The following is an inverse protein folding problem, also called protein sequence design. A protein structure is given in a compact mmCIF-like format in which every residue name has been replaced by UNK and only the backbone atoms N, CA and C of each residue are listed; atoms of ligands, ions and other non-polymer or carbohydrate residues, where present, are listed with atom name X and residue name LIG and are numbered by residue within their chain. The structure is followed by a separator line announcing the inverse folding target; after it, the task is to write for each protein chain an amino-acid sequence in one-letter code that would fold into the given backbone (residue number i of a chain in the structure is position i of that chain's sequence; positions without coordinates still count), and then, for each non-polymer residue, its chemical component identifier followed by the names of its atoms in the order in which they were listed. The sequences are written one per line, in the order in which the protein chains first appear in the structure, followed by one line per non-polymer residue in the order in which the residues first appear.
data_IF_892943472776
#
_entry.id   IF_892943472776
#
_cell.length_a   1.000
_cell.length_b   1.000
_cell.length_c   1.000
_cell.angle_alpha   90.00
_cell.angle_beta   90.00
_cell.angle_gamma   90.00
#
_symmetry.space_group_name_H-M   'P 1'
#
loop_
_entity.id
_entity.type
_entity.pdbx_description
1 polymer ?
#
# COMPACT_ATOMS: atom_id res chain seq x y z
N UNK A 1 23.79 1.80 4.03
CA UNK A 1 22.69 0.89 5.01
C UNK A 1 21.47 2.06 4.40
N UNK A 2 20.12 1.19 4.41
CA UNK A 2 19.06 1.33 3.95
C UNK A 2 18.38 2.30 4.96
N UNK A 3 16.94 2.88 4.67
CA UNK A 3 16.28 3.47 5.56
C UNK A 3 15.13 3.15 5.18
N UNK A 4 13.94 3.10 6.11
CA UNK A 4 12.36 2.89 5.48
C UNK A 4 11.71 3.39 6.67
N UNK A 5 10.84 3.95 5.94
CA UNK A 5 9.26 4.60 6.54
C UNK A 5 8.19 3.98 6.36
N UNK A 6 7.47 3.44 7.26
CA UNK A 6 6.62 3.17 7.08
C UNK A 6 5.24 4.28 6.92
N UNK A 7 4.64 4.62 6.42
CA UNK A 7 3.54 5.57 6.42
C UNK A 7 2.40 5.48 7.45
N UNK A 8 2.10 6.15 7.90
CA UNK A 8 0.61 5.90 8.78
C UNK A 8 -0.55 6.79 7.69
N UNK A 9 -1.64 5.41 7.42
CA UNK A 9 -2.39 5.36 6.45
C UNK A 9 -3.79 5.55 7.31
N UNK A 10 -4.15 5.64 8.75
CA UNK A 10 -4.81 6.11 9.33
C UNK A 10 -6.25 7.25 8.44
N UNK A 11 -5.18 8.79 8.42
CA UNK A 11 -6.09 9.81 8.28
C UNK A 11 -6.72 9.29 6.48
N UNK A 12 -5.72 8.60 5.99
CA UNK A 12 -6.48 8.31 4.32
C UNK A 12 -7.50 7.04 4.00
N UNK A 13 -7.51 6.43 5.19
CA UNK A 13 -8.41 4.99 5.39
C UNK A 13 -10.17 5.37 5.22
N UNK A 14 -10.54 4.82 4.06
CA UNK A 14 -11.89 5.31 3.43
C UNK A 14 -13.30 4.24 3.54
N UNK A 15 -12.49 2.86 3.01
CA UNK A 15 -13.12 1.69 3.08
C UNK A 15 -13.16 0.67 3.99
N UNK A 16 -13.97 -0.25 4.10
CA UNK A 16 -13.82 -1.48 5.39
C UNK A 16 -13.79 -2.85 4.39
N UNK A 17 -12.52 -3.28 4.33
CA UNK A 17 -12.13 -4.47 3.19
C UNK A 17 -12.02 -5.38 4.23
N UNK A 18 -12.40 -5.54 5.47
CA UNK A 18 -12.70 -6.67 6.07
C UNK A 18 -13.91 -6.77 6.87
N UNK A 19 -14.27 -7.74 7.40
CA UNK A 19 -15.59 -7.78 8.14
C UNK A 19 -15.74 -9.33 9.10
N UNK A 20 -17.06 -9.30 9.88
CA UNK A 20 -16.76 -10.13 10.78
C UNK A 20 -18.19 -10.94 10.44
N UNK A 21 -18.51 -11.79 11.10
CA UNK A 21 -19.44 -12.47 10.72
C UNK A 21 -21.13 -11.98 11.15
N UNK A 22 -20.88 -11.02 12.15
CA UNK A 22 -22.52 -9.98 12.85
C UNK A 22 -22.14 -8.96 11.50
N UNK A 23 -21.23 -8.28 10.76
CA UNK A 23 -21.62 -7.39 9.95
C UNK A 23 -20.37 -7.67 8.10
N UNK A 24 -21.04 -9.01 7.77
CA UNK A 24 -20.89 -9.23 6.41
C UNK A 24 -21.47 -7.84 5.54
N UNK A 25 -22.54 -7.30 5.63
CA UNK A 25 -22.90 -6.40 5.11
C UNK A 25 -22.21 -5.13 4.81
N UNK A 26 -21.13 -4.72 5.69
CA UNK A 26 -20.35 -3.41 5.58
C UNK A 26 -19.13 -4.02 4.51
N UNK A 27 -18.89 -4.84 4.16
CA UNK A 27 -17.47 -5.00 3.32
C UNK A 27 -17.84 -4.27 1.81
N UNK A 28 -16.49 -3.78 1.18
CA UNK A 28 -16.63 -3.05 0.50
C UNK A 28 -14.96 -3.22 -0.62
N UNK A 29 -14.32 -4.57 -0.22
CA UNK A 29 -13.47 -4.77 -0.97
C UNK A 29 -13.21 -5.15 -2.34
N UNK A 30 -14.79 -4.75 -2.98
CA UNK A 30 -15.18 -5.03 -4.50
C UNK A 30 -16.55 -4.20 -4.70
N UNK A 31 -16.97 -4.31 -6.00
CA UNK A 31 -18.62 -4.08 -6.56
C UNK A 31 -18.96 -4.91 -5.57
N UNK A 32 -19.44 -5.96 -5.47
CA UNK A 32 -19.82 -7.20 -5.01
C UNK A 32 -20.02 -7.18 -3.46
N UNK A 33 -19.44 -5.98 -3.03
CA UNK A 33 -19.45 -5.66 -1.45
C UNK A 33 -18.64 -6.83 -0.77
N UNK A 34 -17.71 -7.80 -1.15
CA UNK A 34 -16.98 -9.22 -0.73
C UNK A 34 -15.89 -8.32 0.14
N UNK A 35 -15.87 -9.11 1.24
CA UNK A 35 -14.57 -8.94 1.85
C UNK A 35 -13.63 -9.88 2.74
N UNK A 36 -12.52 -9.55 3.27
CA UNK A 36 -11.61 -10.35 3.90
C UNK A 36 -12.62 -10.45 5.53
N UNK A 37 -12.27 -12.50 6.31
CA UNK A 37 -12.39 -12.42 7.30
C UNK A 37 -11.41 -11.37 8.32
N UNK A 38 -11.90 -10.73 9.31
CA UNK A 38 -11.72 -10.00 10.26
C UNK A 38 -10.37 -10.86 10.91
N UNK A 39 -9.54 -10.17 10.97
CA UNK A 39 -7.69 -10.26 11.92
C UNK A 39 -8.15 -9.83 12.95
N UNK A 40 -7.62 -9.51 14.16
CA UNK A 40 -7.84 -9.38 15.46
C UNK A 40 -6.10 -7.35 15.30
N UNK A 41 -5.21 -8.88 14.78
CA UNK A 41 -3.86 -8.01 14.71
C UNK A 41 -3.61 -7.51 13.15
N UNK A 42 -3.25 -6.31 12.87
CA UNK A 42 -2.48 -5.84 11.39
C UNK A 42 -1.68 -6.80 10.59
N UNK A 43 -2.23 -6.71 9.53
CA UNK A 43 -0.84 -7.80 8.78
C UNK A 43 0.32 -6.65 8.86
N UNK A 44 1.49 -7.71 9.07
CA UNK A 44 2.74 -7.76 9.33
C UNK A 44 3.25 -8.41 8.19
N UNK A 45 4.30 -7.93 7.22
CA UNK A 45 5.26 -8.80 6.27
C UNK A 45 6.26 -7.95 5.94
N UNK A 46 7.13 -8.74 5.76
CA UNK A 46 8.60 -8.47 5.67
C UNK A 46 8.98 -8.86 4.06
N UNK A 47 9.16 -7.99 3.00
CA UNK A 47 9.47 -8.02 1.60
C UNK A 47 10.72 -7.54 1.35
N UNK A 48 11.54 -8.32 1.00
CA UNK A 48 12.98 -7.75 0.95
C UNK A 48 13.79 -7.26 1.36
N UNK A 49 13.66 -7.59 2.92
CA UNK A 49 13.87 -6.84 4.09
C UNK A 49 13.38 -5.20 4.42
N UNK A 50 12.03 -5.07 3.49
CA UNK A 50 11.06 -4.19 3.74
C UNK A 50 9.88 -4.20 4.85
N UNK A 51 9.93 -4.00 6.15
CA UNK A 51 8.68 -4.02 7.01
C UNK A 51 7.56 -3.07 6.30
N UNK A 52 6.43 -4.10 5.78
CA UNK A 52 5.22 -3.43 5.89
C UNK A 52 4.14 -3.75 7.21
N UNK A 53 3.34 -2.84 7.27
CA UNK A 53 2.29 -2.92 8.32
C UNK A 53 0.45 -2.35 8.07
N UNK A 54 -0.17 -2.99 7.76
CA UNK A 54 -1.63 -2.13 7.96
C UNK A 54 -2.03 -2.05 9.01
N UNK A 55 -3.30 -0.85 9.22
CA UNK A 55 -4.22 -1.11 10.28
C UNK A 55 -4.71 -1.75 10.49
N UNK A 56 -5.31 -1.88 11.34
CA UNK A 56 -6.12 -3.50 12.04
C UNK A 56 -7.55 -3.87 11.32
N UNK A 57 -7.23 -5.09 10.83
CA UNK A 57 -8.43 -5.47 9.70
C UNK A 57 -9.33 -6.33 10.78
N UNK A 58 -9.89 -5.39 11.94
CA UNK A 58 -10.86 -6.18 12.84
C UNK A 58 -12.31 -6.21 12.60
N UNK A 59 -12.25 -5.52 11.20
CA UNK A 59 -14.19 -4.99 11.01
C UNK A 59 -14.83 -3.92 11.57
N UNK A 60 -14.12 -3.03 12.11
CA UNK A 60 -14.75 -1.92 13.65
C UNK A 60 -13.79 -0.98 12.37
N UNK A 61 -14.88 -0.55 10.80
CA UNK A 61 -14.88 0.26 10.37
C UNK A 61 -13.21 0.32 9.26
N UNK A 62 -13.16 1.72 8.68
CA UNK A 62 -12.43 1.47 7.33
C UNK A 62 -10.71 1.03 7.73
N UNK A 63 -10.35 0.52 7.21
CA UNK A 63 -9.06 -0.55 7.40
C UNK A 63 -8.04 -0.30 6.12
N UNK A 64 -8.52 -0.16 4.99
CA UNK A 64 -7.95 0.18 3.73
C UNK A 64 -8.35 1.58 2.94
N UNK A 65 -6.98 2.13 2.32
CA UNK A 65 -7.37 3.17 0.97
C UNK A 65 -8.01 2.56 -0.31
N UNK A 66 -9.31 2.95 -0.17
CA UNK A 66 -10.00 3.03 -1.31
C UNK A 66 -9.51 4.29 -2.71
N UNK A 67 -8.76 3.96 -3.46
CA UNK A 67 -8.09 5.18 -4.01
C UNK A 67 -8.79 6.16 -4.69
N UNK A 68 -9.33 7.39 -4.58
CA UNK A 68 -9.56 8.56 -4.83
C UNK A 68 -8.78 8.98 -5.25
N UNK A 69 -7.41 9.31 -5.44
CA UNK A 69 -6.72 10.62 -5.81
C UNK A 69 -6.12 11.58 -4.50
N UNK A 70 -6.51 10.87 -3.33
CA UNK A 70 -5.50 10.72 -2.40
C UNK A 70 -3.52 11.43 -2.71
N UNK A 71 -3.81 12.53 -1.57
CA UNK A 71 -2.50 13.07 -1.71
C UNK A 71 -1.65 12.98 0.01
N UNK A 72 -0.66 11.83 -0.02
CA UNK A 72 -0.04 11.73 0.90
C UNK A 72 1.07 12.38 0.91
N UNK A 73 1.24 12.79 2.41
CA UNK A 73 2.39 14.02 2.45
C UNK A 73 3.81 12.70 3.02
N UNK A 74 4.80 13.16 2.72
CA UNK A 74 5.68 12.00 3.15
C UNK A 74 7.20 13.05 3.59
N UNK A 75 8.04 12.31 4.47
CA UNK A 75 9.00 13.19 4.88
C UNK A 75 9.71 13.44 4.11
N UNK A 76 10.86 14.29 3.70
CA UNK A 76 11.31 15.29 2.40
C UNK A 76 12.77 14.93 2.54
N UNK A 77 12.93 13.72 1.64
CA UNK A 77 14.15 13.21 1.02
C UNK A 77 13.79 12.08 -0.09
N UNK A 78 15.03 11.91 -0.51
CA UNK A 78 15.49 11.41 -1.48
C UNK A 78 14.90 9.28 -1.09
N UNK A 79 14.06 9.47 -1.55
CA UNK A 79 13.54 7.66 -2.05
C UNK A 79 13.96 7.01 -2.96
N UNK A 80 14.55 5.72 -3.12
CA UNK A 80 14.49 5.04 -4.17
C UNK A 80 13.04 4.20 -4.69
N UNK A 81 12.30 3.50 -3.60
CA UNK A 81 11.31 2.41 -4.17
C UNK A 81 9.93 3.00 -3.02
N UNK A 82 9.13 2.60 -3.12
CA UNK A 82 7.70 2.76 -2.34
C UNK A 82 7.29 0.97 -2.42
N UNK A 83 7.11 0.71 -1.49
CA UNK A 83 6.53 -0.65 -1.75
C UNK A 83 5.05 -0.39 -0.88
N UNK A 84 4.07 -1.15 -1.06
CA UNK A 84 2.24 -1.42 -0.79
C UNK A 84 2.22 -2.98 -0.86
N UNK A 85 1.06 -3.13 0.15
CA UNK A 85 -0.02 -4.03 0.27
C UNK A 85 -0.89 -3.55 -0.54
N UNK A 86 -1.28 -4.45 -1.30
CA UNK A 86 -2.68 -4.18 -2.28
C UNK A 86 -3.25 -4.97 -2.90
N UNK A 87 -4.26 -4.74 -3.61
CA UNK A 87 -4.95 -5.51 -4.90
C UNK A 87 -5.87 -4.74 -5.58
N UNK A 88 -5.99 -5.25 -6.90
CA UNK A 88 -6.81 -5.09 -7.43
C UNK A 88 -8.43 -5.73 -7.44
N UNK A 89 -9.60 -5.01 -7.81
CA UNK A 89 -11.07 -5.63 -8.38
C UNK A 89 -10.58 -6.42 -9.47
N UNK A 90 -10.13 -6.08 -9.73
CA UNK A 90 -9.24 -6.97 -11.23
C UNK A 90 -7.82 -6.64 -11.40
N UNK A 91 -7.26 -7.46 -11.92
CA UNK A 91 -6.16 -7.06 -12.60
C UNK A 91 -5.96 -5.31 -12.62
N UNK A 92 -4.94 -4.19 -12.30
CA UNK A 92 -5.44 -3.04 -12.85
C UNK A 92 -4.14 -2.92 -12.77
N UNK A 93 -3.62 -1.56 -13.99
CA UNK A 93 -2.45 -0.76 -14.00
C UNK A 93 -2.75 0.54 -14.32
N UNK A 94 -2.41 1.28 -13.04
CA UNK A 94 -2.85 2.91 -12.69
C UNK A 94 -1.31 3.66 -12.57
N UNK A 95 -1.77 4.94 -12.42
CA UNK A 95 -0.86 6.17 -12.26
C UNK A 95 -0.51 6.63 -10.97
N UNK A 96 0.53 6.63 -10.40
CA UNK A 96 1.18 7.17 -9.28
C UNK A 96 1.58 8.14 -9.51
N UNK A 97 1.37 9.64 -8.94
CA UNK A 97 2.28 10.73 -9.16
C UNK A 97 3.17 11.11 -8.12
N UNK A 98 4.14 11.23 -8.62
CA UNK A 98 5.21 11.63 -7.39
C UNK A 98 5.81 13.49 -7.51
N UNK A 99 5.56 14.23 -5.90
CA UNK A 99 5.58 15.48 -5.87
C UNK A 99 7.20 15.61 -5.23
N UNK A 100 7.58 16.03 -5.74
CA UNK A 100 8.91 16.63 -5.32
C UNK A 100 9.52 17.81 -5.15
N UNK A 101 10.21 18.28 -3.70
CA UNK A 101 10.55 19.70 -3.33
C UNK A 101 11.11 20.76 -4.07
N UNK A 102 11.35 20.60 -5.44
CA UNK A 102 12.18 21.48 -6.34
C UNK A 102 10.22 22.31 -7.34
N UNK A 103 9.39 21.51 -6.61
CA UNK A 103 8.13 21.67 -7.53
C UNK A 103 7.91 20.97 -8.71
N UNK A 104 9.24 19.62 -9.00
CA UNK A 104 8.52 18.81 -10.18
C UNK A 104 7.87 18.32 -10.03
N UNK A 105 7.16 17.08 -10.77
CA UNK A 105 6.43 15.99 -10.96
C UNK A 105 6.56 14.85 -11.83
N UNK A 106 6.70 13.84 -11.30
CA UNK A 106 6.70 12.96 -11.74
C UNK A 106 5.22 11.71 -11.32
N UNK A 107 5.72 10.73 -13.15
CA UNK A 107 4.47 9.45 -12.99
C UNK A 107 4.88 7.96 -12.89
N UNK A 108 4.64 7.32 -12.24
CA UNK A 108 4.82 6.03 -12.45
C UNK A 108 3.73 4.98 -12.63
N UNK A 109 3.72 3.65 -12.42
CA UNK A 109 3.13 2.72 -13.09
C UNK A 109 3.02 1.77 -11.54
N UNK A 110 1.69 1.93 -10.55
CA UNK A 110 1.29 1.24 -9.63
C UNK A 110 0.61 0.01 -10.43
N UNK A 111 0.65 -1.49 -10.70
CA UNK A 111 0.17 -1.99 -10.75
C UNK A 111 -0.09 -3.43 -9.97
N UNK A 112 -1.63 -4.02 -9.62
CA UNK A 112 -2.02 -5.16 -8.64
C UNK A 112 -2.73 -5.97 -9.27
N UNK A 113 -2.45 -7.16 -9.24
CA UNK A 113 -3.09 -8.64 -9.65
C UNK A 113 -4.45 -8.14 -8.58
N UNK A 114 -5.04 -8.83 -9.33
CA UNK A 114 -6.68 -9.56 -9.05
C UNK A 114 -6.56 -10.08 -7.46
N UNK A 115 -7.34 -9.46 -6.75
CA UNK A 115 -7.93 -9.94 -5.83
C UNK A 115 -8.18 -11.60 -5.18
N UNK A 116 -8.78 -11.81 -6.60
CA UNK A 116 -9.23 -13.46 -6.52
C UNK A 116 -7.96 -14.33 -7.49
N UNK A 117 -6.97 -13.29 -8.11
CA UNK A 117 -6.08 -14.21 -8.36
C UNK A 117 -5.22 -15.15 -7.63
N UNK A 118 -4.81 -16.47 -7.64
CA UNK A 118 -3.95 -17.20 -6.72
C UNK A 118 -2.16 -16.98 -6.80
N UNK A 119 -2.32 -16.10 -8.32
CA UNK A 119 -0.71 -15.88 -8.71
C UNK A 119 -0.44 -14.61 -9.53
N UNK A 120 0.33 -14.09 -9.13
CA UNK A 120 0.92 -12.43 -9.71
C UNK A 120 1.18 -12.51 -11.08
N UNK A 121 0.42 -11.25 -11.33
CA UNK A 121 0.62 -10.87 -12.88
C UNK A 121 1.42 -9.88 -13.15
N UNK A 122 2.05 -8.87 -12.01
CA UNK A 122 3.19 -8.22 -12.47
C UNK A 122 4.20 -8.98 -11.12
N UNK A 123 4.88 -9.81 -11.11
CA UNK A 123 6.17 -10.13 -10.17
C UNK A 123 6.09 -9.69 -9.09
N UNK A 124 4.68 -9.51 -8.08
CA UNK A 124 4.40 -9.21 -6.80
C UNK A 124 4.47 -10.28 -6.49
N UNK A 125 4.94 -9.84 -4.99
CA UNK A 125 4.99 -11.32 -3.75
C UNK A 125 3.95 -11.27 -3.24
N UNK A 126 3.83 -12.48 -2.45
CA UNK A 126 2.32 -12.93 -1.61
C UNK A 126 2.14 -11.80 -0.25
N UNK A 127 1.28 -11.35 -0.29
CA UNK A 127 1.41 -10.98 1.24
C UNK A 127 0.34 -11.74 2.39
N UNK A 128 -0.79 -11.93 1.75
CA UNK A 128 -1.98 -12.28 2.06
C UNK A 128 -2.55 -13.34 1.35
N UNK A 129 -3.40 -14.48 1.62
CA UNK A 129 -3.81 -15.50 1.28
C UNK A 129 -5.10 -15.92 1.96
N UNK A 130 -6.37 -15.55 1.76
CA UNK A 130 -7.18 -16.64 2.94
C UNK A 130 -7.76 -17.20 2.29
N UNK A 131 -8.69 -18.88 3.03
CA UNK A 131 -9.20 -19.01 2.56
C UNK A 131 -10.70 -19.38 2.51
N UNK A 132 -11.14 -17.90 3.01
CA UNK A 132 -12.36 -17.47 3.49
C UNK A 132 -12.73 -16.20 2.41
N UNK A 133 -13.88 -16.24 1.98
CA UNK A 133 -14.17 -14.74 2.19
C UNK A 133 -15.59 -14.61 2.47
N UNK A 134 -15.57 -13.42 3.17
CA UNK A 134 -17.41 -12.99 3.10
C UNK A 134 -18.25 -12.14 2.43
N UNK A 135 -19.21 -12.99 1.98
CA UNK A 135 -20.26 -11.79 1.04
C UNK A 135 -21.10 -11.14 2.17
N UNK A 136 -21.73 -10.34 0.91
CA UNK A 136 -23.03 -9.38 1.93
C UNK A 136 -23.76 -10.22 3.01
N UNK A 137 -24.25 -11.71 2.96
CA UNK A 137 -25.29 -11.99 3.18
C UNK A 137 -24.40 -13.73 4.08
N UNK A 138 -23.44 -13.85 3.33
CA UNK A 138 -22.98 -15.50 4.01
C UNK A 138 -21.11 -15.43 4.02
N UNK A 139 -21.03 -16.29 4.61
CA UNK A 139 -19.64 -16.82 4.63
C UNK A 139 -19.04 -18.21 3.61
N UNK A 140 -17.85 -17.53 2.42
CA UNK A 140 -17.63 -18.66 2.06
C UNK A 140 -16.87 -19.19 2.06
N UNK A 141 -16.55 -20.80 2.54
CA UNK A 141 -15.15 -21.22 2.27
C UNK A 141 -14.19 -21.48 1.09
N UNK A 142 -13.53 -22.36 1.15
CA UNK A 142 -12.50 -22.49 0.11
C UNK A 142 -12.37 -21.70 -1.29
N UNK A 143 -12.94 -20.46 -0.97
CA UNK A 143 -12.29 -19.46 -2.15
C UNK A 143 -11.89 -18.17 -1.18
N UNK A 144 -11.21 -17.11 -1.08
CA UNK A 144 -10.46 -16.39 -0.43
C UNK A 144 -9.66 -15.15 -1.33
N UNK A 145 -9.18 -14.50 -0.80
CA UNK A 145 -9.12 -13.37 -1.11
C UNK A 145 -7.09 -13.41 -1.17
N UNK A 146 -6.56 -12.55 -2.40
CA UNK A 146 -5.49 -12.61 -2.02
C UNK A 146 -5.11 -11.03 -1.98
N UNK A 147 -3.72 -10.98 -1.48
CA UNK A 147 -3.10 -9.43 -1.31
C UNK A 147 -1.55 -9.81 -1.89
N UNK A 148 -1.19 -8.67 -2.34
CA UNK A 148 -0.03 -8.57 -3.21
C UNK A 148 0.64 -7.92 -2.65
N UNK A 149 2.14 -7.52 -2.18
CA UNK A 149 3.38 -6.68 -2.25
C UNK A 149 4.11 -6.24 -3.58
N UNK A 150 3.58 -4.90 -3.71
CA UNK A 150 4.36 -4.53 -5.13
C UNK A 150 4.95 -3.72 -4.27
N UNK A 151 6.44 -3.05 -5.49
CA UNK A 151 7.13 -2.19 -5.14
C UNK A 151 6.98 -0.79 -6.57
N UNK A 152 7.07 0.06 -6.81
CA UNK A 152 7.97 1.10 -7.37
C UNK A 152 8.34 1.77 -7.64
N UNK A 153 9.67 2.24 -8.46
CA UNK A 153 10.39 2.62 -8.65
C UNK A 153 9.71 4.35 -7.77
N UNK A 154 11.60 5.08 -7.66
CA UNK A 154 11.47 6.50 -7.57
C UNK A 154 12.22 7.30 -8.14
N UNK A 155 12.06 7.37 -9.57
CA UNK A 155 13.53 7.09 -10.46
C UNK A 155 14.06 8.56 -10.75
N UNK A 156 13.73 9.79 -9.95
CA UNK A 156 13.95 11.13 -9.87
C UNK A 156 14.74 11.46 -8.57
N UNK A 157 16.19 11.36 -8.71
CA UNK A 157 17.14 12.19 -7.93
C UNK A 157 16.65 13.34 -6.86
N UNK A 158 15.69 14.10 -6.88
CA UNK A 158 15.26 15.11 -6.46
C UNK A 158 14.37 14.43 -4.85
N UNK A 159 14.62 15.21 -3.75
CA UNK A 159 13.74 14.80 -2.46
C UNK A 159 11.99 14.72 -2.88
N UNK A 160 11.82 13.49 -2.07
CA UNK A 160 10.79 13.72 -2.28
C UNK A 160 9.63 14.52 -1.22
N UNK A 161 8.44 14.91 -1.33
CA UNK A 161 7.46 15.72 -0.41
C UNK A 161 6.49 15.13 -0.33
N UNK A 162 5.42 14.09 -1.55
CA UNK A 162 4.30 13.79 -1.74
C UNK A 162 4.34 13.04 -2.05
N UNK A 163 3.13 12.00 -2.50
CA UNK A 163 2.96 11.30 -3.68
C UNK A 163 1.21 11.54 -3.61
N UNK A 164 0.87 11.25 -4.97
CA UNK A 164 -0.51 11.40 -5.02
C UNK A 164 -1.11 10.15 -5.96
N UNK A 165 -2.04 9.84 -5.04
CA UNK A 165 -2.68 8.28 -5.56
C UNK A 165 -3.51 8.10 -7.02
N UNK A 166 -3.74 6.66 -6.96
CA UNK A 166 -4.92 6.85 -8.30
C UNK A 166 -5.98 7.59 -7.91
N UNK A 167 -6.72 7.60 -9.10
CA UNK A 167 -8.11 7.95 -8.81
C UNK A 167 -9.02 6.67 -9.48
N UNK A 168 -9.10 5.44 -8.76
CA UNK A 168 -9.26 4.58 -9.38
C UNK A 168 -9.53 3.79 -8.07
N UNK A 169 -11.23 3.42 -8.23
CA UNK A 169 -11.70 2.43 -7.00
C UNK A 169 -11.93 1.23 -7.18
N UNK A 170 -11.26 0.70 -8.15
CA UNK A 170 -10.39 -1.00 -8.75
C UNK A 170 -9.52 -0.87 -7.33
N UNK A 171 -8.64 -0.04 -6.90
CA UNK A 171 -7.33 -0.41 -6.30
C UNK A 171 -7.63 0.17 -4.72
N UNK A 172 -7.33 -1.08 -4.06
CA UNK A 172 -7.13 -1.45 -2.27
C UNK A 172 -5.81 -1.38 -1.66
N UNK A 173 -5.62 -0.52 -1.07
CA UNK A 173 -4.19 -0.28 -0.54
C UNK A 173 -4.35 -0.49 0.75
N UNK A 174 -3.41 -1.31 1.52
CA UNK A 174 -3.41 -1.68 2.89
C UNK A 174 -2.14 -1.25 3.69
N UNK A 175 -1.04 -1.18 2.78
CA UNK A 175 0.38 -0.56 4.15
C UNK A 175 0.90 0.08 2.51
N UNK A 176 1.92 1.02 3.37
CA UNK A 176 2.73 1.60 2.56
C UNK A 176 4.20 2.02 2.88
N UNK A 177 5.36 1.88 2.78
CA UNK A 177 6.70 1.59 2.89
C UNK A 177 7.66 2.50 1.81
N UNK A 178 7.93 3.64 2.32
CA UNK A 178 9.14 4.16 0.94
C UNK A 178 10.67 3.51 1.63
N UNK A 179 11.10 3.42 0.77
CA UNK A 179 12.66 2.61 0.77
C UNK A 179 13.65 3.47 0.27
N UNK A 180 14.53 4.09 0.90
CA UNK A 180 15.84 4.74 0.67
C UNK A 180 17.41 4.38 0.68
N UNK A 181 18.37 5.48 0.69
CA UNK A 181 19.45 5.19 1.37
C UNK A 181 19.39 6.05 2.57
N UNK A 182 20.24 6.08 3.42
CA UNK A 182 21.06 6.91 4.01
C UNK A 182 21.90 7.92 3.52
N UNK A 183 21.71 9.14 3.65
CA UNK A 183 22.43 10.12 3.54
C UNK A 183 23.81 9.41 3.88
N UNK A 184 25.11 8.82 3.37
CA UNK A 184 26.18 8.95 3.32
C UNK A 184 26.98 10.81 4.26
N UNK A 185 27.05 10.67 5.53
CA UNK A 185 27.42 12.06 6.25
C UNK A 185 29.27 11.71 5.55
N UNK A 186 29.50 12.32 4.66
CA UNK A 186 30.68 13.84 4.66
C UNK A 186 30.41 14.49 6.14
N UNK A 187 31.27 14.16 6.62
CA UNK A 187 31.80 14.95 7.55
C UNK A 187 32.11 16.42 7.08
N UNK A 188 31.00 17.21 6.97
CA UNK A 188 31.30 18.74 6.74
C UNK A 188 33.28 19.05 6.85
N UNK A 189 33.36 19.76 5.94
CA UNK A 189 34.98 20.02 5.74
C UNK A 189 35.22 20.70 6.86
N UNK A 190 36.08 20.55 7.63
CA UNK A 190 36.94 21.31 8.80
C UNK A 190 37.53 22.63 7.94
N UNK A 191 37.45 23.24 8.37
CA UNK A 191 38.31 24.17 7.51
C UNK A 191 39.51 24.48 7.47
N UNK A 192 40.20 24.80 6.27
CA UNK A 192 41.52 25.72 6.15
C UNK A 192 41.59 26.55 7.55
N UNK A 193 42.43 26.21 8.42
CA UNK A 193 43.40 26.87 9.15
C UNK A 193 44.97 26.77 8.50
N UNK A 194 44.81 28.03 8.13
CA UNK A 194 46.03 29.11 7.77
C UNK A 194 47.78 28.34 8.78
#
# INVERSE_FOLDING_TARGET
MTVHKMLVLEPFLNNQAATTPDNLADGRLNIWRNSLPARSEPLEVVVDGVPLRSAPLDGRGPDNVLCSGQRIAVPERRWDWLYVIGCGERRVRDVLTWHFSNGSVDRDHLALSDLWEGRSGYGEELALRTDVIHYPYHVQERIGITLWCQRVPITSRQPLGAMSLPKNPAVHLFAMTLVGRRADGRPADEGDQS
#
